data_IF_177939630331
#
_entry.id   IF_177939630331
#
_cell.length_a   1.000
_cell.length_b   1.000
_cell.length_c   1.000
_cell.angle_alpha   90.00
_cell.angle_beta   90.00
_cell.angle_gamma   90.00
#
_symmetry.space_group_name_H-M   'P 1'
#
loop_
_entity.id
_entity.type
_entity.pdbx_description
1 polymer ?
#
# COMPACT_ATOMS: atom_id res chain seq x y z
N UNK A 1 20.64 -6.87 -4.88
CA UNK A 1 19.59 -6.79 -4.32
C UNK A 1 19.32 -5.44 -4.26
N UNK A 2 17.51 -5.62 -4.24
CA UNK A 2 16.68 -4.44 -4.37
C UNK A 2 15.87 -3.69 -3.20
N UNK A 3 16.01 -2.35 -3.34
CA UNK A 3 14.69 -2.18 -2.27
C UNK A 3 13.43 -1.39 -2.78
N UNK A 4 12.63 -1.93 -1.84
CA UNK A 4 10.75 -1.70 -2.40
C UNK A 4 10.77 -0.30 -1.17
N UNK A 5 10.89 0.71 -1.65
CA UNK A 5 10.49 2.10 -0.80
C UNK A 5 9.51 3.16 -1.68
N UNK A 6 9.46 3.30 -2.92
CA UNK A 6 8.32 3.56 -3.69
C UNK A 6 7.91 3.72 -4.62
N UNK A 7 7.08 2.83 -5.15
CA UNK A 7 6.56 3.05 -6.58
C UNK A 7 7.21 3.56 -7.82
N UNK A 8 7.10 5.10 -7.34
CA UNK A 8 7.77 5.79 -8.40
C UNK A 8 9.09 5.39 -8.35
N UNK A 9 10.02 4.86 -8.04
CA UNK A 9 11.69 4.36 -8.13
C UNK A 9 12.00 3.26 -8.83
N UNK A 10 10.53 2.56 -8.74
CA UNK A 10 10.89 1.13 -9.07
C UNK A 10 10.69 1.42 -10.97
N UNK A 11 11.70 0.85 -11.50
CA UNK A 11 10.77 0.13 -13.07
C UNK A 11 9.87 -0.43 -13.57
N UNK A 12 8.65 0.28 -14.05
CA UNK A 12 7.50 -0.69 -14.47
C UNK A 12 7.58 -1.86 -14.90
N UNK A 13 8.63 -2.70 -15.15
CA UNK A 13 9.05 -3.50 -15.96
C UNK A 13 8.80 -4.36 -14.80
N UNK A 14 9.39 -4.17 -13.47
CA UNK A 14 9.84 -4.97 -12.07
C UNK A 14 8.40 -5.04 -11.95
N UNK A 15 7.80 -3.66 -11.70
CA UNK A 15 6.71 -3.60 -10.77
C UNK A 15 5.48 -5.12 -11.59
N UNK A 16 5.43 -4.87 -12.78
CA UNK A 16 4.12 -6.12 -13.70
C UNK A 16 5.04 -7.01 -13.55
N UNK A 17 6.68 -7.55 -13.08
CA UNK A 17 7.32 -8.81 -13.12
C UNK A 17 6.44 -9.38 -11.34
N UNK A 18 6.40 -8.29 -10.63
CA UNK A 18 6.15 -8.61 -9.08
C UNK A 18 4.46 -9.41 -9.76
N UNK A 19 3.34 -8.50 -10.11
CA UNK A 19 1.84 -9.06 -10.39
C UNK A 19 1.72 -10.29 -10.92
N UNK A 20 2.91 -10.40 -12.28
CA UNK A 20 2.50 -11.58 -13.17
C UNK A 20 3.19 -12.68 -11.83
N UNK A 21 4.08 -12.44 -11.01
CA UNK A 21 4.66 -13.99 -10.32
C UNK A 21 3.44 -13.69 -8.66
N UNK A 22 3.14 -12.92 -8.25
CA UNK A 22 1.77 -12.70 -7.57
C UNK A 22 0.97 -13.65 -8.16
N UNK A 23 0.76 -13.54 -9.40
CA UNK A 23 -0.87 -13.93 -9.55
C UNK A 23 -0.72 -15.56 -9.87
N UNK A 24 0.73 -16.05 -10.27
CA UNK A 24 1.32 -17.56 -10.39
C UNK A 24 1.27 -18.04 -9.38
N UNK A 25 1.63 -17.50 -8.01
CA UNK A 25 2.09 -18.02 -6.69
C UNK A 25 0.72 -18.12 -6.33
N UNK A 26 -0.40 -17.56 -6.55
CA UNK A 26 -2.03 -16.79 -5.85
C UNK A 26 -2.42 -18.54 -6.51
N UNK A 27 -2.28 -18.60 -7.97
CA UNK A 27 -2.81 -19.88 -8.52
C UNK A 27 -2.44 -20.85 -7.90
N UNK A 28 -0.90 -21.07 -7.64
CA UNK A 28 -0.27 -22.52 -7.67
C UNK A 28 -1.22 -23.26 -5.81
N UNK A 29 -1.58 -21.65 -4.90
CA UNK A 29 -2.22 -21.65 -3.48
C UNK A 29 -3.21 -22.05 -3.43
N UNK A 30 -4.13 -22.56 -4.08
CA UNK A 30 -5.56 -22.79 -4.03
C UNK A 30 -6.09 -23.85 -3.01
N UNK A 31 -4.86 -24.75 -2.81
CA UNK A 31 -5.39 -26.23 -1.94
C UNK A 31 -4.30 -26.05 -0.94
N UNK A 32 -3.79 -25.14 -0.64
CA UNK A 32 -2.61 -24.96 0.32
C UNK A 32 -3.31 -24.32 1.67
N UNK A 33 -2.94 -24.93 2.66
CA UNK A 33 -3.08 -23.90 3.73
C UNK A 33 -2.63 -22.75 4.34
N UNK A 34 -2.70 -22.07 4.97
CA UNK A 34 -2.11 -20.63 5.39
C UNK A 34 -0.35 -20.74 5.59
N UNK A 35 -0.06 -21.77 7.08
CA UNK A 35 1.16 -21.76 7.13
C UNK A 35 1.95 -23.16 6.34
N UNK A 36 1.40 -23.30 5.48
CA UNK A 36 1.88 -24.74 4.06
C UNK A 36 2.94 -23.89 3.30
N UNK A 37 4.19 -24.24 3.32
CA UNK A 37 5.23 -23.75 2.60
C UNK A 37 5.31 -23.91 1.30
N UNK A 38 5.20 -22.87 0.39
CA UNK A 38 5.26 -23.15 -1.23
C UNK A 38 6.21 -24.03 -1.66
N UNK A 39 5.94 -24.67 -3.14
CA UNK A 39 6.94 -25.17 -3.16
C UNK A 39 7.95 -24.57 -3.76
N UNK A 40 9.19 -25.89 -3.47
CA UNK A 40 10.89 -24.97 -3.60
C UNK A 40 11.43 -24.19 -2.76
N UNK A 41 10.51 -23.92 -1.67
CA UNK A 41 10.71 -22.88 -0.48
C UNK A 41 11.89 -21.99 -0.83
N UNK A 42 11.71 -20.91 -1.78
CA UNK A 42 12.63 -20.08 -2.33
C UNK A 42 13.72 -19.18 -1.45
N UNK A 43 13.07 -19.13 0.29
CA UNK A 43 13.48 -18.10 0.97
C UNK A 43 13.79 -19.33 2.25
N UNK A 44 13.83 -20.03 2.13
CA UNK A 44 14.65 -21.23 3.19
C UNK A 44 15.93 -20.58 3.35
N UNK A 45 15.93 -20.65 4.96
CA UNK A 45 16.94 -19.75 5.74
C UNK A 45 17.00 -18.51 5.73
N UNK A 46 16.08 -18.14 5.00
CA UNK A 46 16.19 -16.27 4.84
C UNK A 46 15.70 -15.67 6.06
N UNK A 47 16.07 -14.62 6.61
CA UNK A 47 15.15 -14.18 8.34
C UNK A 47 15.18 -12.47 7.07
N UNK A 48 13.57 -12.45 7.71
CA UNK A 48 13.28 -11.09 7.58
C UNK A 48 12.63 -10.44 9.16
N UNK A 49 13.58 -9.61 9.39
CA UNK A 49 13.20 -8.41 10.04
C UNK A 49 12.48 -7.44 9.92
N UNK A 50 11.43 -7.35 10.72
CA UNK A 50 10.27 -6.43 10.80
C UNK A 50 10.40 -5.23 11.89
N UNK A 51 10.01 -3.93 11.78
CA UNK A 51 9.80 -2.89 12.75
C UNK A 51 8.95 -2.67 12.53
N UNK A 52 8.08 -1.94 13.39
CA UNK A 52 6.96 -1.09 13.43
C UNK A 52 6.75 -0.32 14.72
N UNK A 53 6.87 0.86 14.18
CA UNK A 53 6.76 2.06 14.99
C UNK A 53 5.31 2.55 15.11
N UNK A 54 4.52 2.20 14.50
CA UNK A 54 3.07 2.23 14.83
C UNK A 54 2.18 0.96 14.79
N UNK A 55 0.76 0.21 15.05
CA UNK A 55 0.10 -0.42 15.22
C UNK A 55 -0.09 -1.08 14.01
N UNK A 56 0.20 -2.09 13.75
CA UNK A 56 -0.24 -2.43 12.13
C UNK A 56 -0.69 -4.02 12.25
N UNK A 57 -2.02 -4.16 12.55
CA UNK A 57 -2.52 -5.64 12.26
C UNK A 57 -2.31 -6.55 11.02
N UNK A 58 -2.62 -5.73 9.75
CA UNK A 58 -2.80 -6.05 8.41
C UNK A 58 -1.20 -6.31 7.73
N UNK A 59 -0.82 -5.38 7.99
CA UNK A 59 1.16 -5.49 7.22
C UNK A 59 1.73 -6.56 8.24
N UNK A 60 1.54 -6.61 9.44
CA UNK A 60 2.14 -7.95 10.58
C UNK A 60 2.02 -9.22 10.05
N UNK A 61 0.63 -9.68 9.72
CA UNK A 61 -0.10 -10.70 9.52
C UNK A 61 0.39 -10.97 8.00
N UNK A 62 0.18 -10.41 6.70
CA UNK A 62 0.68 -9.83 5.86
C UNK A 62 2.06 -10.40 5.48
N UNK A 63 3.21 -9.68 6.03
CA UNK A 63 4.51 -10.20 5.51
C UNK A 63 4.80 -11.29 6.67
N UNK A 64 3.97 -11.82 7.63
CA UNK A 64 4.35 -12.85 8.38
C UNK A 64 4.12 -13.85 7.85
N UNK A 65 2.44 -14.15 6.75
CA UNK A 65 2.90 -15.12 6.03
C UNK A 65 3.24 -15.19 4.78
N UNK A 66 3.75 -14.30 4.25
CA UNK A 66 4.49 -14.15 2.97
C UNK A 66 5.96 -14.44 2.98
N UNK A 67 6.45 -14.35 4.05
CA UNK A 67 7.93 -14.82 4.69
C UNK A 67 7.61 -16.58 4.97
N UNK A 68 6.58 -16.95 5.70
CA UNK A 68 6.51 -17.95 5.98
C UNK A 68 6.23 -19.15 4.59
N UNK A 69 4.93 -18.96 4.00
CA UNK A 69 5.04 -19.37 2.68
C UNK A 69 5.80 -19.42 1.81
N UNK A 70 7.10 -18.74 1.62
CA UNK A 70 8.26 -18.41 1.06
C UNK A 70 9.65 -19.83 2.17
N UNK A 71 8.99 -20.16 3.20
CA UNK A 71 10.32 -20.78 3.68
C UNK A 71 10.94 -20.31 4.68
N UNK A 72 10.81 -18.95 4.78
CA UNK A 72 11.65 -17.68 5.40
C UNK A 72 11.19 -17.50 6.71
N UNK A 73 12.08 -17.33 7.80
CA UNK A 73 11.85 -16.62 8.80
C UNK A 73 11.66 -15.20 9.18
N UNK A 74 10.92 -14.58 10.27
CA UNK A 74 10.48 -13.45 10.88
C UNK A 74 10.76 -13.25 11.94
N UNK A 75 11.28 -12.22 12.28
CA UNK A 75 11.46 -11.39 13.87
C UNK A 75 10.67 -9.83 13.55
N UNK A 76 10.09 -10.17 14.32
CA UNK A 76 9.45 -8.69 14.93
C UNK A 76 10.31 -7.43 16.18
N UNK A 77 10.52 -6.65 15.71
CA UNK A 77 11.44 -5.69 16.65
C UNK A 77 10.20 -4.75 17.08
N UNK A 78 10.22 -4.29 18.40
CA UNK A 78 9.51 -3.20 19.00
C UNK A 78 10.78 -2.02 19.30
N UNK A 79 9.99 -0.57 19.01
CA UNK A 79 11.19 0.95 18.91
C UNK A 79 11.75 0.54 20.09
N UNK A 80 11.23 0.65 21.14
CA UNK A 80 11.68 0.36 22.83
C UNK A 80 12.66 -0.63 23.19
N UNK A 81 13.07 -1.36 22.08
CA UNK A 81 14.03 -2.98 21.94
C UNK A 81 15.04 -2.43 21.42
N UNK A 82 15.27 -1.23 20.35
CA UNK A 82 16.26 -0.43 19.78
C UNK A 82 16.96 0.37 20.21
N UNK A 83 16.54 1.34 21.22
CA UNK A 83 17.20 2.38 22.35
C UNK A 83 17.27 3.37 21.36
N UNK A 84 16.74 3.74 20.00
CA UNK A 84 16.94 4.63 18.53
C UNK A 84 16.39 5.99 19.42
N UNK A 85 15.17 6.22 20.42
CA UNK A 85 14.85 7.15 20.87
C UNK A 85 15.45 7.69 22.48
N UNK A 86 16.15 8.78 22.67
CA UNK A 86 16.88 9.53 24.01
C UNK A 86 18.48 9.25 24.23
N UNK A 87 19.22 9.26 23.27
CA UNK A 87 20.86 9.01 23.60
C UNK A 87 21.30 7.53 23.15
N UNK A 88 20.36 6.89 22.71
CA UNK A 88 20.71 5.03 22.54
C UNK A 88 21.73 5.04 21.39
N UNK A 89 21.30 4.25 20.96
CA UNK A 89 22.22 3.28 19.67
C UNK A 89 21.83 4.32 18.06
N UNK A 90 23.36 4.54 17.11
CA UNK A 90 22.61 5.44 15.96
C UNK A 90 21.84 4.68 15.28
N UNK A 91 20.80 5.11 14.27
CA UNK A 91 20.67 4.70 12.86
C UNK A 91 21.57 3.44 12.39
N UNK A 92 23.02 4.38 12.11
CA UNK A 92 23.73 3.86 11.33
C UNK A 92 24.25 2.14 12.40
N UNK A 93 24.52 2.51 13.29
CA UNK A 93 24.72 1.31 13.88
C UNK A 93 23.79 0.35 13.96
N UNK A 94 22.81 0.73 14.18
CA UNK A 94 21.58 -0.42 14.20
C UNK A 94 21.25 -1.16 12.84
N UNK A 95 21.29 -0.24 12.02
CA UNK A 95 21.19 -0.54 10.03
C UNK A 95 22.70 -2.01 10.34
N UNK A 96 23.92 -1.74 10.91
CA UNK A 96 24.99 -2.85 10.64
C UNK A 96 24.54 -3.62 11.39
N UNK A 97 24.11 -4.10 12.77
CA UNK A 97 23.51 -4.65 13.49
C UNK A 97 22.63 -5.68 12.52
N UNK A 98 21.68 -4.76 12.27
CA UNK A 98 20.20 -5.46 11.27
C UNK A 98 21.27 -6.65 10.09
N UNK A 99 21.93 -5.48 9.69
CA UNK A 99 22.39 -6.51 7.74
C UNK A 99 23.53 -7.16 8.54
N UNK A 100 24.52 -7.87 9.73
CA UNK A 100 24.44 -9.11 10.12
C UNK A 100 23.71 -9.97 10.56
N UNK A 101 22.57 -9.73 10.72
CA UNK A 101 21.70 -10.72 12.06
C UNK A 101 20.84 -11.04 10.49
N UNK A 102 20.58 -9.95 9.76
CA UNK A 102 18.93 -10.09 8.98
C UNK A 102 19.37 -10.72 7.47
N UNK A 103 18.70 -10.80 6.57
CA UNK A 103 18.73 -10.78 4.86
C UNK A 103 17.42 -9.75 4.12
N UNK A 104 16.74 -9.27 5.22
CA UNK A 104 15.78 -8.22 4.73
C UNK A 104 15.47 -7.59 6.22
N UNK A 105 15.14 -5.98 5.37
CA UNK A 105 14.31 -5.54 6.94
C UNK A 105 13.26 -4.71 6.36
N UNK A 106 12.00 -4.45 7.17
CA UNK A 106 10.89 -4.34 6.86
C UNK A 106 10.31 -3.19 7.90
N UNK A 107 10.58 -1.70 6.92
CA UNK A 107 10.28 -0.77 8.31
C UNK A 107 8.53 -0.13 8.22
N UNK A 108 8.20 0.22 9.06
CA UNK A 108 6.86 0.98 8.79
C UNK A 108 7.15 2.16 10.26
N UNK A 109 7.68 3.12 9.97
CA UNK A 109 7.63 4.21 10.47
C UNK A 109 6.77 5.73 10.62
N UNK A 110 7.09 6.30 11.28
CA UNK A 110 6.39 7.72 11.29
C UNK A 110 7.09 8.94 10.47
N UNK A 111 8.56 8.99 10.52
CA UNK A 111 9.15 9.42 9.24
C UNK A 111 10.30 9.27 8.14
N UNK A 112 9.89 9.27 7.35
CA UNK A 112 10.29 9.33 5.46
C UNK A 112 12.03 9.43 5.77
N UNK A 113 12.16 10.67 6.65
CA UNK A 113 14.38 10.39 7.27
C UNK A 113 14.41 9.44 7.60
N UNK A 114 14.08 8.83 8.39
CA UNK A 114 14.78 7.64 9.44
C UNK A 114 14.85 6.64 8.28
N UNK A 115 13.43 6.23 7.12
CA UNK A 115 13.50 5.39 6.15
C UNK A 115 14.92 5.69 5.28
N UNK A 116 15.40 6.63 4.55
CA UNK A 116 15.95 7.18 3.65
C UNK A 116 17.44 7.08 4.83
N UNK A 117 17.54 7.11 5.66
CA UNK A 117 19.00 7.13 6.89
C UNK A 117 19.13 5.57 6.82
N UNK A 118 18.46 5.26 7.19
CA UNK A 118 18.92 3.08 7.11
C UNK A 118 18.81 2.89 6.04
N UNK A 119 18.27 3.08 4.80
CA UNK A 119 18.71 2.71 3.39
C UNK A 119 19.75 2.73 3.27
N UNK A 120 20.07 4.23 3.40
CA UNK A 120 21.78 4.73 3.34
C UNK A 120 22.84 3.20 4.31
N UNK A 121 22.74 2.88 5.12
CA UNK A 121 23.42 2.07 5.85
C UNK A 121 22.99 0.95 5.79
N UNK A 122 22.03 0.13 5.42
CA UNK A 122 22.04 -1.14 5.39
C UNK A 122 22.54 -1.82 4.28
N UNK A 123 23.39 -2.52 4.25
CA UNK A 123 23.80 -3.69 3.30
C UNK A 123 22.76 -4.56 2.11
N UNK A 124 21.53 -4.45 3.50
CA UNK A 124 20.76 -5.78 2.92
C UNK A 124 19.28 -5.29 2.25
N UNK A 125 18.23 -5.66 1.78
CA UNK A 125 17.17 -4.36 1.11
C UNK A 125 16.51 -4.50 2.50
N UNK A 126 15.71 -3.12 2.24
CA UNK A 126 14.60 -2.23 3.23
C UNK A 126 13.25 -2.48 2.26
N UNK A 127 12.31 -2.43 2.74
CA UNK A 127 11.24 -2.64 2.39
C UNK A 127 10.11 -1.16 3.09
N UNK A 128 9.66 -0.69 2.57
CA UNK A 128 8.72 0.71 3.03
C UNK A 128 7.41 -0.70 3.29
N UNK A 129 6.95 -0.62 4.19
CA UNK A 129 5.93 -1.31 5.38
C UNK A 129 4.63 -0.35 5.37
N UNK A 130 5.16 1.17 5.44
CA UNK A 130 4.00 2.42 5.44
C UNK A 130 5.28 3.90 5.75
N UNK A 131 4.83 4.55 5.72
CA UNK A 131 5.76 5.57 5.83
C UNK A 131 4.86 6.49 5.61
N UNK A 132 4.94 8.56 6.37
CA UNK A 132 4.28 9.43 6.24
C UNK A 132 3.73 9.61 4.42
N UNK A 133 4.80 9.51 3.85
CA UNK A 133 4.59 10.05 2.44
C UNK A 133 3.83 8.90 1.32
N UNK A 134 4.19 7.73 1.74
CA UNK A 134 3.81 6.47 0.64
C UNK A 134 3.65 5.26 1.69
N UNK A 135 2.33 4.48 1.18
CA UNK A 135 2.56 3.16 1.17
C UNK A 135 2.76 2.05 0.08
N UNK A 136 3.71 1.74 -0.76
CA UNK A 136 3.78 1.42 -1.84
C UNK A 136 3.43 -0.29 -2.05
N UNK A 137 3.71 -1.01 -0.75
CA UNK A 137 2.87 -2.52 -0.46
C UNK A 137 1.63 -2.33 -0.51
N UNK A 138 0.98 -1.64 -0.60
CA UNK A 138 -0.74 -1.38 -0.22
C UNK A 138 -0.96 -1.13 -1.32
N UNK A 139 -0.58 -0.54 -2.58
CA UNK A 139 -1.05 -0.36 -3.51
C UNK A 139 -0.51 -0.85 -4.30
N UNK A 140 0.07 -1.68 -4.77
CA UNK A 140 0.75 -2.84 -5.70
C UNK A 140 -0.35 -4.04 -5.38
N UNK A 141 -0.38 -4.58 -4.30
CA UNK A 141 -2.00 -5.34 -3.72
C UNK A 141 -3.18 -4.98 -4.42
N UNK A 142 -3.42 -4.01 -4.34
CA UNK A 142 -4.77 -2.78 -4.71
C UNK A 142 -5.15 -3.24 -6.28
N UNK A 143 -4.01 -2.83 -6.94
CA UNK A 143 -3.58 -2.79 -8.57
C UNK A 143 -3.88 -4.13 -8.75
N UNK A 144 -2.72 -5.65 -7.76
CA UNK A 144 -3.14 -6.55 -8.14
C UNK A 144 -4.64 -7.40 -7.70
N UNK A 145 -5.33 -6.49 -6.97
CA UNK A 145 -6.98 -7.14 -6.69
C UNK A 145 -7.70 -6.34 -7.65
N UNK A 146 -7.57 -5.33 -8.12
CA UNK A 146 -8.18 -4.88 -9.21
C UNK A 146 -8.37 -5.31 -10.57
N UNK A 147 -7.03 -5.59 -11.06
CA UNK A 147 -7.01 -6.35 -12.02
C UNK A 147 -7.49 -7.93 -12.22
N UNK A 148 -7.63 -8.70 -10.71
CA UNK A 148 -7.64 -10.11 -10.76
C UNK A 148 -9.25 -10.05 -10.50
N UNK A 149 -10.04 -9.12 -10.25
CA UNK A 149 -11.54 -9.08 -10.30
C UNK A 149 -12.27 -8.63 -11.63
N UNK A 150 -11.59 -7.23 -11.84
CA UNK A 150 -12.15 -6.55 -13.31
C UNK A 150 -11.44 -7.48 -14.69
N UNK A 151 -10.67 -8.62 -14.82
CA UNK A 151 -9.93 -9.50 -15.82
C UNK A 151 -9.80 -8.49 -16.31
N UNK A 152 -9.19 -6.90 -16.18
CA UNK A 152 -8.57 -6.15 -17.36
C UNK A 152 -7.50 -5.44 -16.91
N UNK A 153 -6.40 -5.48 -17.61
CA UNK A 153 -5.37 -4.64 -17.06
C UNK A 153 -6.17 -3.07 -17.09
N UNK A 154 -5.33 -2.53 -15.62
CA UNK A 154 -5.49 -1.58 -14.41
C UNK A 154 -5.40 -0.12 -15.72
N UNK A 155 -4.51 -0.32 -16.80
CA UNK A 155 -4.69 0.85 -17.72
C UNK A 155 -6.17 1.21 -18.32
N UNK A 156 -6.69 0.18 -18.75
CA UNK A 156 -7.85 0.60 -19.15
C UNK A 156 -9.24 1.00 -18.62
N UNK A 157 -8.66 0.70 -17.35
CA UNK A 157 -9.71 0.94 -16.22
C UNK A 157 -9.67 2.68 -15.93
N UNK A 158 -11.49 3.09 -15.79
CA UNK A 158 -11.24 4.41 -14.93
C UNK A 158 -11.10 3.92 -13.32
N UNK A 159 -10.24 4.70 -12.69
CA UNK A 159 -10.09 4.72 -11.18
C UNK A 159 -10.63 5.98 -10.68
N UNK A 160 -11.15 5.90 -9.07
CA UNK A 160 -11.57 7.17 -8.68
C UNK A 160 -10.76 6.72 -7.10
N UNK A 161 -10.61 7.92 -6.73
CA UNK A 161 -10.45 7.84 -5.21
C UNK A 161 -11.20 9.35 -4.43
N UNK A 162 -12.26 8.92 -3.38
CA UNK A 162 -12.25 9.66 -2.84
C UNK A 162 -12.09 9.77 -1.06
N UNK A 163 -11.65 10.93 -1.17
CA UNK A 163 -11.41 11.16 0.15
C UNK A 163 -10.11 11.92 0.59
N UNK A 164 -9.41 11.87 1.96
CA UNK A 164 -8.22 12.93 2.39
C UNK A 164 -6.68 12.58 1.63
N UNK A 165 -6.32 13.36 1.33
CA UNK A 165 -4.75 13.38 0.91
C UNK A 165 -3.81 13.33 1.47
N UNK A 166 -3.62 11.51 2.08
CA UNK A 166 -2.73 11.11 2.18
C UNK A 166 -1.81 10.31 1.45
N UNK A 167 -1.10 9.29 2.32
CA UNK A 167 0.22 8.77 1.61
C UNK A 167 -0.47 7.37 0.96
N UNK A 168 -1.37 6.91 0.87
CA UNK A 168 -2.11 6.17 0.15
C UNK A 168 -2.82 6.79 -1.01
N UNK A 169 -2.82 7.78 -1.50
CA UNK A 169 -3.09 8.53 -2.56
C UNK A 169 -2.38 9.13 -2.58
N UNK A 170 -0.83 9.34 -2.24
CA UNK A 170 0.10 9.88 -2.85
C UNK A 170 0.87 8.43 -3.57
N UNK A 171 0.76 7.24 -3.12
CA UNK A 171 1.32 6.00 -3.37
C UNK A 171 0.08 5.46 -4.89
N UNK A 172 -0.65 5.88 -4.62
CA UNK A 172 -2.00 5.82 -5.83
C UNK A 172 -2.03 6.48 -6.69
N UNK A 173 -1.53 8.07 -7.10
CA UNK A 173 -0.89 8.84 -7.99
C UNK A 173 0.77 8.10 -8.50
N UNK A 174 1.09 8.00 -7.86
CA UNK A 174 2.73 7.09 -8.09
C UNK A 174 2.33 5.78 -9.32
N UNK A 175 1.70 5.26 -9.07
CA UNK A 175 1.13 3.79 -9.83
C UNK A 175 0.21 4.75 -10.41
N UNK A 176 -0.78 5.25 -10.17
CA UNK A 176 -1.41 6.33 -11.78
C UNK A 176 -0.36 6.27 -12.71
N UNK A 177 1.15 7.05 -12.65
CA UNK A 177 2.21 7.52 -13.83
C UNK A 177 2.34 6.60 -13.92
N UNK A 178 2.59 5.15 -13.27
CA UNK A 178 3.59 4.08 -13.77
C UNK A 178 2.97 3.31 -14.66
N UNK A 179 1.55 3.20 -14.19
CA UNK A 179 0.65 1.89 -14.56
C UNK A 179 0.09 3.00 -16.10
N UNK A 180 0.10 4.01 -16.18
CA UNK A 180 -0.85 4.92 -17.09
C UNK A 180 -2.17 4.87 -17.35
N UNK A 181 -2.67 4.11 -15.88
CA UNK A 181 -4.76 4.33 -15.66
C UNK A 181 -4.65 5.97 -15.77
N UNK A 182 -6.13 6.58 -16.18
CA UNK A 182 -6.65 7.31 -15.38
C UNK A 182 -7.10 7.13 -13.78
N UNK A 183 -7.01 8.53 -13.40
CA UNK A 183 -7.49 8.60 -12.36
C UNK A 183 -7.68 9.72 -11.86
N UNK A 184 -9.41 9.87 -11.39
CA UNK A 184 -10.61 10.77 -10.93
C UNK A 184 -10.07 10.70 -8.93
N UNK A 185 -9.99 11.86 -8.83
CA UNK A 185 -9.74 12.57 -7.03
C UNK A 185 -10.79 13.07 -6.89
N UNK A 186 -11.59 13.10 -5.97
CA UNK A 186 -12.77 13.89 -5.33
C UNK A 186 -12.50 13.82 -3.80
N UNK A 187 -11.43 15.47 -3.31
CA UNK A 187 -11.25 15.71 -2.19
C UNK A 187 -12.19 17.36 -1.86
N UNK A 188 -12.37 17.79 -0.94
CA UNK A 188 -12.69 19.51 -0.83
C UNK A 188 -10.99 19.64 -0.86
N UNK A 189 -11.26 21.20 -1.43
CA UNK A 189 -10.31 21.83 -2.42
C UNK A 189 -8.99 22.19 -0.98
N UNK A 190 -9.31 22.60 0.23
CA UNK A 190 -8.13 22.40 1.11
C UNK A 190 -7.09 21.66 1.66
N UNK A 191 -7.95 20.01 1.23
CA UNK A 191 -7.00 19.06 1.42
C UNK A 191 -6.78 18.20 0.01
N UNK A 192 -6.41 18.67 -1.05
CA UNK A 192 -5.66 18.49 -2.06
C UNK A 192 -4.21 18.05 -1.77
N UNK A 193 -3.47 17.46 -2.69
CA UNK A 193 -2.22 17.20 -2.59
C UNK A 193 -1.14 18.06 -2.48
N UNK A 194 -0.21 18.08 -1.42
CA UNK A 194 0.78 18.41 -1.57
C UNK A 194 1.58 19.59 -2.49
N UNK A 195 1.92 20.67 -2.85
CA UNK A 195 2.90 21.46 -4.32
C UNK A 195 3.52 20.33 -4.66
N UNK A 196 4.54 19.66 -3.83
CA UNK A 196 5.30 19.17 -4.19
C UNK A 196 4.72 17.43 -5.29
N UNK A 197 3.51 16.73 -4.57
CA UNK A 197 3.10 15.57 -5.50
C UNK A 197 2.17 16.53 -6.50
N UNK A 198 1.54 17.48 -6.52
CA UNK A 198 1.04 18.47 -7.83
C UNK A 198 2.15 18.58 -8.73
N UNK A 199 3.66 19.06 -8.42
CA UNK A 199 4.39 19.17 -9.14
C UNK A 199 5.32 17.62 -9.93
N UNK A 200 4.89 16.74 -9.34
CA UNK A 200 5.49 15.44 -9.76
C UNK A 200 4.57 15.42 -10.68
N UNK A 201 3.06 14.94 -10.34
CA UNK A 201 2.04 14.88 -11.33
C UNK A 201 1.97 15.73 -12.52
N UNK A 202 2.59 17.03 -12.66
CA UNK A 202 2.59 18.10 -13.42
C UNK A 202 3.51 17.46 -14.51
N UNK A 203 5.02 16.96 -14.15
CA UNK A 203 6.26 16.85 -14.52
C UNK A 203 6.36 15.22 -15.22
N UNK A 204 5.34 14.93 -15.20
CA UNK A 204 4.95 13.21 -15.81
C UNK A 204 3.78 13.27 -16.46
N UNK A 205 2.88 14.62 -16.99
CA UNK A 205 1.57 14.93 -17.78
C UNK A 205 1.09 14.08 -17.68
N UNK A 206 0.67 13.50 -16.66
CA UNK A 206 -0.99 12.33 -16.36
C UNK A 206 -1.85 12.35 -16.74
N UNK A 207 -3.04 11.86 -16.61
CA UNK A 207 -4.10 11.86 -16.86
C UNK A 207 -5.20 11.80 -15.26
N UNK A 208 -4.67 13.16 -14.60
CA UNK A 208 -5.33 12.88 -13.32
C UNK A 208 -5.93 14.10 -12.81
N UNK A 209 -7.24 14.24 -12.85
CA UNK A 209 -8.21 14.69 -12.38
C UNK A 209 -8.67 15.22 -11.10
N UNK A 210 -8.54 16.67 -10.59
CA UNK A 210 -9.42 17.07 -9.33
C UNK A 210 -10.69 17.43 -9.56
N UNK A 211 -11.09 16.75 -8.74
CA UNK A 211 -12.70 17.53 -8.40
C UNK A 211 -12.77 17.65 -6.53
N UNK A 212 -13.53 18.99 -6.28
CA UNK A 212 -14.49 19.36 -5.69
C UNK A 212 -15.54 19.13 -5.03
N UNK A 213 -16.32 17.79 -5.97
CA UNK A 213 -17.79 17.28 -6.11
C UNK A 213 -17.44 15.89 -6.22
N UNK A 214 -17.86 14.54 -5.24
CA UNK A 214 -17.58 13.46 -4.86
C UNK A 214 -18.14 12.66 -6.55
N UNK A 215 -19.57 13.59 -6.60
CA UNK A 215 -20.22 12.87 -7.45
C UNK A 215 -19.82 13.42 -9.19
N UNK A 216 -19.02 13.85 -8.93
CA UNK A 216 -18.24 14.16 -10.24
C UNK A 216 -17.30 13.32 -11.01
N UNK A 217 -16.47 13.02 -9.59
CA UNK A 217 -15.12 12.01 -9.57
C UNK A 217 -15.82 10.96 -9.70
N UNK A 218 -16.88 9.87 -9.36
CA UNK A 218 -17.59 9.14 -9.27
C UNK A 218 -17.79 8.50 -10.87
N UNK A 219 -18.49 9.65 -11.47
CA UNK A 219 -18.90 9.68 -12.57
C UNK A 219 -18.38 8.33 -13.83
N UNK A 220 -18.97 7.22 -13.57
CA UNK A 220 -18.24 6.17 -14.74
C UNK A 220 -17.04 5.62 -14.08
N UNK A 221 -16.36 5.44 -12.91
CA UNK A 221 -15.46 5.05 -11.96
C UNK A 221 -15.78 3.24 -12.37
N UNK A 222 -14.70 2.46 -12.70
CA UNK A 222 -14.78 1.09 -12.69
C UNK A 222 -14.66 0.99 -11.35
N UNK A 223 -13.26 1.18 -10.12
CA UNK A 223 -13.00 0.99 -9.18
C UNK A 223 -13.11 2.67 -8.28
N UNK A 224 -13.58 2.74 -7.08
CA UNK A 224 -13.71 4.11 -6.09
C UNK A 224 -12.81 3.22 -5.03
N UNK A 225 -11.72 3.72 -4.68
CA UNK A 225 -10.90 3.65 -3.41
C UNK A 225 -10.95 4.86 -2.55
N UNK A 226 -11.06 4.27 -1.04
CA UNK A 226 -11.29 5.72 -0.08
C UNK A 226 -10.11 5.04 0.93
N UNK A 227 -9.60 6.24 1.82
CA UNK A 227 -9.16 5.50 3.48
C UNK A 227 -9.47 6.24 4.27
N UNK A 228 -9.46 6.33 5.71
CA UNK A 228 -9.58 6.53 7.09
C UNK A 228 -9.30 8.17 6.30
N UNK A 229 -10.47 9.06 6.24
CA UNK A 229 -10.45 10.98 7.03
C UNK A 229 -9.48 11.09 7.77
N UNK A 230 -9.76 10.37 9.32
CA UNK A 230 -9.15 11.04 10.21
C UNK A 230 -7.73 9.82 10.63
N UNK A 231 -6.93 10.35 10.17
CA UNK A 231 -5.55 9.45 10.24
C UNK A 231 -4.93 9.34 11.89
N UNK A 232 -4.20 8.34 12.28
CA UNK A 232 -3.67 8.80 13.61
C UNK A 232 -2.74 9.69 14.23
N UNK A 233 -2.07 10.55 13.20
CA UNK A 233 -1.55 11.64 12.91
C UNK A 233 -1.70 12.89 12.63
N UNK A 234 -3.62 13.28 12.30
CA UNK A 234 -4.15 14.51 12.50
C UNK A 234 -3.94 14.81 13.81
N UNK A 235 -2.94 16.33 13.48
CA UNK A 235 -3.37 17.78 14.57
C UNK A 235 -4.19 18.56 14.64
N UNK A 236 -4.83 18.29 13.60
CA UNK A 236 -6.28 19.25 13.14
C UNK A 236 -7.23 18.72 14.41
N UNK A 237 -8.78 19.73 14.30
CA UNK A 237 -9.56 19.52 14.76
C UNK A 237 -10.67 18.06 13.77
N UNK A 238 -10.88 17.25 14.67
CA UNK A 238 -10.92 16.11 14.07
C UNK A 238 -12.94 16.24 13.72
N UNK A 239 -13.42 17.34 14.43
CA UNK A 239 -14.78 17.61 14.17
C UNK A 239 -15.32 18.22 12.70
N UNK A 240 -14.29 19.47 12.69
CA UNK A 240 -14.18 20.09 11.88
C UNK A 240 -13.86 19.46 10.69
N UNK A 241 -12.93 18.95 10.25
CA UNK A 241 -12.59 17.74 9.40
C UNK A 241 -13.12 16.68 8.72
N UNK A 242 -13.72 16.17 9.38
CA UNK A 242 -15.06 15.22 9.42
C UNK A 242 -16.28 15.94 8.52
N UNK A 243 -16.46 17.22 9.22
CA UNK A 243 -18.03 17.92 8.53
C UNK A 243 -17.59 18.42 7.15
N UNK A 244 -16.19 18.98 6.81
CA UNK A 244 -15.38 19.15 5.52
C UNK A 244 -16.05 18.04 4.38
N UNK A 245 -15.65 16.69 5.07
CA UNK A 245 -15.68 15.57 4.36
C UNK A 245 -17.39 14.91 4.37
N UNK A 246 -18.11 15.81 4.87
CA UNK A 246 -19.75 14.45 4.77
C UNK A 246 -20.18 14.65 3.35
N UNK A 247 -19.78 15.53 2.13
CA UNK A 247 -19.82 15.64 0.88
C UNK A 247 -19.23 14.72 0.28
N UNK A 248 -18.08 13.80 0.93
CA UNK A 248 -17.25 13.08 0.26
C UNK A 248 -17.88 11.44 0.56
N UNK A 249 -18.78 11.45 1.24
CA UNK A 249 -18.81 10.06 2.19
C UNK A 249 -19.54 9.39 0.98
N UNK A 250 -19.05 8.03 0.94
CA UNK A 250 -19.24 7.03 0.27
C UNK A 250 -20.45 5.89 0.75
N UNK A 251 -21.80 6.70 -0.23
CA UNK A 251 -22.92 5.95 0.59
C UNK A 251 -23.51 5.12 -1.16
N UNK A 252 -24.50 4.40 -0.93
CA UNK A 252 -25.48 3.71 -2.31
C UNK A 252 -25.19 4.97 -3.58
N UNK A 253 -25.60 6.11 -2.76
CA UNK A 253 -26.33 7.11 -4.05
C UNK A 253 -24.72 7.75 -4.63
N UNK A 254 -23.61 7.66 -3.82
CA UNK A 254 -22.66 7.76 -4.51
C UNK A 254 -22.22 6.57 -5.64
N UNK A 255 -22.33 5.63 -4.88
CA UNK A 255 -22.18 4.70 -5.79
C UNK A 255 -22.52 4.50 -7.21
N UNK A 256 -24.12 4.91 -7.56
CA UNK A 256 -24.96 4.57 -8.29
C UNK A 256 -24.11 5.85 -9.40
N UNK A 257 -23.41 6.69 -9.19
CA UNK A 257 -23.21 7.77 -10.24
C UNK A 257 -21.76 7.01 -10.56
N UNK A 258 -21.01 6.26 -10.43
CA UNK A 258 -20.09 4.85 -11.35
C UNK A 258 -20.71 3.88 -11.88
N UNK A 259 -20.00 3.07 -12.49
CA UNK A 259 -20.58 1.80 -13.63
C UNK A 259 -21.09 1.11 -12.83
N UNK A 260 -22.38 0.15 -12.78
CA UNK A 260 -22.88 -1.10 -12.33
C UNK A 260 -22.50 -2.38 -11.52
N UNK A 261 -21.00 -2.36 -12.67
CA UNK A 261 -20.50 -3.52 -11.64
C UNK A 261 -18.93 -2.65 -10.93
N UNK A 262 -18.92 -1.49 -10.74
CA UNK A 262 -17.71 -0.72 -10.10
C UNK A 262 -17.82 -1.72 -8.47
N UNK A 263 -16.44 -1.64 -8.23
CA UNK A 263 -15.87 -2.42 -7.19
C UNK A 263 -15.39 -1.37 -6.00
N UNK A 264 -15.48 -1.22 -5.05
CA UNK A 264 -15.05 -0.29 -3.76
C UNK A 264 -14.08 -0.84 -3.28
N UNK A 265 -13.01 -0.51 -2.63
CA UNK A 265 -11.53 -0.73 -1.89
C UNK A 265 -11.28 0.36 -0.96
N UNK A 266 -10.50 -0.37 0.44
CA UNK A 266 -10.40 0.52 1.61
C UNK A 266 -9.03 -0.34 2.07
N UNK A 267 -8.29 0.37 2.30
CA UNK A 267 -6.89 -0.50 3.26
C UNK A 267 -7.25 -0.71 4.84
N UNK A 268 -8.65 -0.17 4.93
CA UNK A 268 -8.59 -0.23 6.86
C UNK A 268 -7.39 0.07 7.23
N UNK A 269 -8.16 0.87 8.75
CA UNK A 269 -9.35 0.29 9.33
C UNK A 269 -10.28 1.59 8.68
N UNK A 270 -11.75 1.40 8.79
CA UNK A 270 -12.37 2.31 8.23
C UNK A 270 -13.16 3.09 8.83
N UNK A 271 -13.30 4.34 8.63
CA UNK A 271 -13.86 4.98 9.80
C UNK A 271 -15.56 5.55 9.68
N UNK A 272 -16.01 7.03 9.59
CA UNK A 272 -17.20 7.27 8.96
C UNK A 272 -17.31 7.93 7.34
N UNK A 273 -16.31 7.65 7.20
CA UNK A 273 -16.23 8.08 5.21
C UNK A 273 -17.08 7.17 4.25
N UNK A 274 -17.53 5.61 4.89
CA UNK A 274 -18.04 4.88 4.11
C UNK A 274 -19.21 4.48 5.02
N UNK A 275 -20.35 4.41 4.68
CA UNK A 275 -21.69 3.45 4.91
C UNK A 275 -21.50 2.26 4.61
N UNK A 276 -22.11 1.64 5.79
CA UNK A 276 -22.18 -0.33 6.31
C UNK A 276 -22.71 -1.01 4.60
N UNK A 277 -23.35 -0.31 4.25
CA UNK A 277 -24.33 -0.61 2.98
C UNK A 277 -23.73 -0.70 1.76
N UNK A 278 -22.58 0.40 1.71
CA UNK A 278 -21.69 0.17 0.70
C UNK A 278 -20.83 -1.11 0.90
N UNK A 279 -19.82 -0.65 2.37
CA UNK A 279 -18.67 -1.80 2.72
C UNK A 279 -19.20 -3.32 3.07
N UNK A 280 -20.65 -3.64 3.25
CA UNK A 280 -20.79 -4.81 3.40
C UNK A 280 -21.38 -4.90 2.53
N UNK A 281 -21.51 -4.92 0.99
CA UNK A 281 -21.90 -4.92 -0.23
C UNK A 281 -21.09 -6.06 -1.00
N UNK A 282 -21.83 -6.52 -1.90
CA UNK A 282 -20.90 -7.65 -2.86
C UNK A 282 -20.26 -6.55 -3.78
N UNK A 283 -20.47 -5.42 -3.75
CA UNK A 283 -19.33 -4.20 -5.09
C UNK A 283 -18.13 -3.93 -3.64
N UNK A 284 -18.02 -3.89 -2.39
CA UNK A 284 -16.83 -3.99 -1.60
C UNK A 284 -16.17 -5.38 -1.89
N UNK A 285 -14.62 -5.49 -1.97
CA UNK A 285 -13.89 -6.55 -2.40
C UNK A 285 -12.48 -6.24 -0.97
N UNK A 286 -12.99 -5.64 0.06
CA UNK A 286 -11.99 -4.92 1.17
C UNK A 286 -11.22 -5.89 1.76
N UNK A 287 -11.85 -7.60 1.92
CA UNK A 287 -11.80 -8.76 2.52
C UNK A 287 -10.35 -9.32 1.39
N UNK A 288 -11.37 -9.22 0.65
CA UNK A 288 -10.25 -9.75 -0.59
C UNK A 288 -9.01 -8.94 -0.87
N UNK A 289 -8.86 -7.90 -1.13
CA UNK A 289 -8.00 -6.85 -1.14
C UNK A 289 -6.82 -7.12 0.27
N UNK A 290 -7.44 -7.20 1.42
CA UNK A 290 -6.61 -7.42 2.50
C UNK A 290 -5.84 -9.04 2.81
N UNK A 291 -6.24 -9.82 2.10
CA UNK A 291 -5.75 -11.17 1.58
C UNK A 291 -4.39 -11.21 0.92
N UNK A 292 -5.00 -10.61 -0.44
CA UNK A 292 -3.98 -9.94 -1.45
C UNK A 292 -2.94 -9.67 -1.23
N UNK A 293 -2.72 -8.78 -0.22
CA UNK A 293 -1.28 -8.63 0.20
C UNK A 293 -0.29 -9.69 0.32
N UNK A 294 -0.38 -10.66 0.71
CA UNK A 294 0.12 -12.08 1.20
C UNK A 294 0.78 -12.29 -0.20
N UNK A 295 0.04 -12.78 -1.44
CA UNK A 295 0.25 -12.52 -2.19
C UNK A 295 1.65 -11.91 -3.01
N UNK A 296 0.89 -10.74 -3.15
CA UNK A 296 2.12 -9.65 -3.30
C UNK A 296 3.53 -9.48 -2.97
N UNK A 297 2.78 -9.34 -1.25
CA UNK A 297 4.41 -9.35 -0.63
C UNK A 297 5.24 -10.55 -1.04
N UNK A 298 4.87 -11.51 -0.84
CA UNK A 298 5.29 -12.69 -1.25
C UNK A 298 6.78 -12.00 -2.31
N UNK A 299 6.03 -11.52 -4.09
CA UNK A 299 6.68 -11.64 -5.25
C UNK A 299 7.06 -9.91 -4.93
N UNK A 300 7.42 -9.22 -3.62
CA UNK A 300 7.87 -8.13 -3.22
C UNK A 300 9.09 -8.80 -2.35
N UNK A 301 8.74 -10.05 -1.66
CA UNK A 301 10.25 -10.36 -0.73
C UNK A 301 10.89 -11.05 -1.94
N UNK A 302 10.59 -11.71 -2.93
CA UNK A 302 11.55 -12.11 -4.05
C UNK A 302 11.96 -11.52 -4.99
N UNK A 303 11.29 -10.29 -5.39
CA UNK A 303 12.09 -9.18 -5.83
C UNK A 303 13.47 -8.45 -5.11
N UNK A 304 13.61 -8.39 -4.06
CA UNK A 304 14.21 -7.72 -2.89
C UNK A 304 15.18 -8.43 -2.59
N UNK A 305 15.45 -10.08 -2.85
CA UNK A 305 16.29 -10.91 -2.58
C UNK A 305 16.55 -11.30 -3.82
N UNK A 306 16.27 -10.84 -4.91
CA UNK A 306 16.59 -10.89 -6.45
C UNK A 306 16.31 -12.31 -6.93
N UNK A 307 15.53 -12.97 -6.20
CA UNK A 307 14.65 -14.15 -6.81
C UNK A 307 13.39 -13.87 -7.22
N UNK A 308 12.81 -13.42 -7.73
CA UNK A 308 11.84 -13.02 -8.92
C UNK A 308 12.17 -13.73 -10.21
N UNK A 309 11.38 -14.61 -10.66
CA UNK A 309 11.16 -15.30 -12.09
C UNK A 309 10.90 -14.85 -12.99
#
# INVERSE_FOLDING_TARGET
>A
MKNFINLKDIPVSDLKKILIDAKRRKKLRKKLDNLQIDKGAPLKGKLLIQMYEKSSLRTRLSFYLAIKQLGGSTLTLRPDELHLSKGGESIQDTAKILSNFGNAFMLRTDSDEKLEEFKKYLSIPIINGLSPSSHPTQILSDIFTVEEIKKKTISTLNITWIGDSNNVLNSLIAASIKFSFKLSIGCPNKYKPSKKIIRYIEDNKNKIHFFNDAKKAAKGADVIFSDKVISMNDKVNKSKKLNQFKKFKINKKLMSFAKKDCIFLHCLPRGKEVDDNVFLSKQSKVWQQALNRVHVQKSILLYCFGKLR
#
